data_IF_904236762637
#
_entry.id   IF_904236762637
#
_cell.length_a   1.000
_cell.length_b   1.000
_cell.length_c   1.000
_cell.angle_alpha   90.00
_cell.angle_beta   90.00
_cell.angle_gamma   90.00
#
_symmetry.space_group_name_H-M   'P 1'
#
loop_
_entity.id
_entity.type
_entity.pdbx_description
1 polymer ?
#
# COMPACT_ATOMS: atom_id res chain seq x y z
N UNK A 1 15.24 3.53 14.84
CA UNK A 1 13.50 3.29 14.12
C UNK A 1 13.04 2.92 15.06
N UNK A 2 11.93 3.02 15.43
CA UNK A 2 10.44 2.34 16.26
C UNK A 2 9.90 1.47 15.35
N UNK A 3 9.81 0.65 16.21
CA UNK A 3 8.11 -0.52 15.49
C UNK A 3 7.27 0.16 14.86
N UNK A 4 6.42 1.18 14.78
CA UNK A 4 5.57 1.89 14.40
C UNK A 4 5.78 2.68 13.48
N UNK A 5 7.67 3.13 13.57
CA UNK A 5 7.81 3.74 11.95
C UNK A 5 7.99 2.79 10.98
N UNK A 6 7.96 1.23 11.45
CA UNK A 6 7.92 0.38 10.00
C UNK A 6 7.09 -0.29 9.97
N UNK A 7 5.93 -0.56 10.63
CA UNK A 7 4.25 -0.50 10.74
C UNK A 7 3.98 0.57 9.36
N UNK A 8 3.94 1.54 9.93
CA UNK A 8 3.93 2.93 9.02
C UNK A 8 4.34 2.56 7.39
N UNK A 9 5.58 2.27 7.38
CA UNK A 9 6.17 2.23 5.89
C UNK A 9 5.84 1.05 5.47
N UNK A 10 5.27 -0.50 6.28
CA UNK A 10 5.19 -1.42 5.41
C UNK A 10 3.60 -1.45 5.10
N UNK A 11 2.47 -0.79 5.85
CA UNK A 11 1.55 -0.53 5.32
C UNK A 11 1.24 0.25 4.34
N UNK A 12 2.00 1.64 3.74
CA UNK A 12 1.77 2.47 2.81
C UNK A 12 2.94 2.80 1.80
N UNK A 13 3.82 2.04 1.77
CA UNK A 13 5.09 2.11 0.91
C UNK A 13 4.70 1.53 -0.04
N UNK A 14 4.13 0.45 -0.39
CA UNK A 14 3.76 0.21 -1.82
C UNK A 14 2.83 0.79 -3.00
N UNK A 15 2.13 1.81 -2.18
CA UNK A 15 1.19 2.50 -2.78
C UNK A 15 2.01 4.18 -3.04
N UNK A 16 3.33 4.20 -2.77
CA UNK A 16 4.31 5.35 -3.29
C UNK A 16 5.87 4.98 -3.53
N UNK A 17 5.41 3.96 -4.20
CA UNK A 17 6.70 3.05 -5.06
C UNK A 17 7.04 3.97 -6.55
N UNK A 18 6.07 4.70 -7.13
CA UNK A 18 7.05 5.34 -7.81
C UNK A 18 7.95 6.09 -8.11
N UNK A 19 9.03 6.12 -8.80
CA UNK A 19 10.78 6.43 -8.89
C UNK A 19 10.68 7.62 -8.10
N UNK A 20 11.52 7.52 -7.05
CA UNK A 20 11.84 9.06 -6.09
C UNK A 20 10.10 9.42 -5.08
N UNK A 21 9.28 9.21 -5.37
CA UNK A 21 8.43 9.61 -4.67
C UNK A 21 8.06 8.80 -3.05
N UNK A 22 9.57 8.94 -2.48
CA UNK A 22 8.85 8.41 -0.66
C UNK A 22 8.02 9.65 -0.62
N UNK A 23 7.31 10.86 -0.89
CA UNK A 23 7.20 11.82 -0.70
C UNK A 23 5.98 11.84 1.05
N UNK A 24 5.11 10.79 0.23
CA UNK A 24 4.13 10.67 1.92
C UNK A 24 5.43 10.67 3.10
N UNK A 25 6.10 9.79 3.39
CA UNK A 25 7.19 9.70 4.31
C UNK A 25 8.05 11.30 4.57
N UNK A 26 8.23 12.04 3.31
CA UNK A 26 9.15 13.18 3.99
C UNK A 26 7.95 14.14 4.00
N UNK A 27 6.83 14.29 3.78
CA UNK A 27 6.11 14.59 4.72
C UNK A 27 5.79 14.63 6.20
N UNK A 28 5.72 13.45 6.72
CA UNK A 28 5.76 12.69 7.79
C UNK A 28 7.17 13.00 8.85
N UNK A 29 6.72 13.91 9.88
CA UNK A 29 7.68 14.04 10.70
C UNK A 29 8.46 13.30 11.13
N UNK A 30 7.41 12.05 11.57
CA UNK A 30 7.76 10.90 12.55
C UNK A 30 8.38 10.15 12.01
N UNK A 31 8.44 9.82 10.62
CA UNK A 31 9.38 9.20 10.04
C UNK A 31 10.57 9.88 8.90
N UNK A 32 10.53 10.92 9.22
CA UNK A 32 11.66 12.33 8.41
C UNK A 32 13.14 11.64 8.98
N UNK A 33 13.19 11.51 9.92
CA UNK A 33 14.90 11.32 10.09
C UNK A 33 15.36 10.25 10.22
N UNK A 34 14.75 8.84 10.02
CA UNK A 34 14.94 7.55 10.17
C UNK A 34 14.40 6.93 8.05
N UNK A 35 14.51 8.07 7.51
CA UNK A 35 13.52 7.41 5.90
C UNK A 35 14.53 6.73 5.74
N UNK A 36 15.98 6.76 5.37
CA UNK A 36 16.85 5.68 4.93
C UNK A 36 16.83 4.62 5.23
N UNK A 37 17.24 4.42 6.85
CA UNK A 37 16.86 3.30 7.42
C UNK A 37 15.96 2.36 7.42
N UNK A 38 14.45 3.07 7.28
CA UNK A 38 13.59 2.52 6.96
C UNK A 38 13.39 1.30 5.52
N UNK A 39 14.11 2.64 4.61
CA UNK A 39 14.19 2.38 3.14
C UNK A 39 15.16 1.22 3.24
N UNK A 40 16.38 1.14 3.75
CA UNK A 40 17.60 0.52 3.86
C UNK A 40 16.91 -1.04 4.52
N UNK A 41 16.31 -1.01 6.02
CA UNK A 41 15.72 -2.06 6.22
C UNK A 41 14.31 -2.50 5.34
N UNK A 42 13.75 -2.15 4.65
CA UNK A 42 12.61 -2.86 4.05
C UNK A 42 13.59 -3.35 2.12
N UNK A 43 14.40 -2.98 2.29
CA UNK A 43 14.92 -3.59 1.38
C UNK A 43 16.33 -4.87 1.82
N UNK A 44 16.86 -4.53 2.59
CA UNK A 44 17.31 -5.48 3.37
C UNK A 44 16.40 -6.90 3.46
N UNK A 45 15.06 -6.73 3.68
CA UNK A 45 13.57 -7.54 3.85
C UNK A 45 13.55 -8.23 2.44
N UNK A 46 13.46 -7.24 1.53
CA UNK A 46 13.69 -7.77 0.41
C UNK A 46 14.62 -8.53 -0.41
N UNK A 47 16.06 -8.42 0.09
CA UNK A 47 16.71 -9.00 -0.37
C UNK A 47 17.24 -10.06 0.34
N UNK A 48 17.06 -10.17 1.33
CA UNK A 48 17.09 -11.17 2.38
C UNK A 48 16.11 -12.48 2.05
N UNK A 49 14.56 -12.39 1.40
CA UNK A 49 13.56 -12.64 0.88
C UNK A 49 14.49 -13.81 -0.52
N UNK A 50 15.26 -13.17 -0.94
CA UNK A 50 15.50 -14.20 -2.16
C UNK A 50 16.28 -15.38 -1.15
N UNK A 51 16.79 -15.04 -0.15
CA UNK A 51 17.36 -15.87 0.51
C UNK A 51 16.64 -17.00 1.41
N UNK A 52 15.69 -16.27 2.67
CA UNK A 52 15.02 -16.87 3.51
C UNK A 52 13.39 -17.11 2.95
N UNK A 53 12.69 -18.33 3.19
CA UNK A 53 11.32 -18.60 3.02
C UNK A 53 10.29 -17.76 3.92
N UNK A 54 10.51 -16.65 4.80
CA UNK A 54 9.46 -16.59 5.54
C UNK A 54 8.80 -14.99 5.13
N UNK A 55 7.93 -14.68 4.20
CA UNK A 55 7.67 -13.57 3.72
C UNK A 55 6.64 -13.39 3.46
N UNK A 56 5.68 -11.99 4.07
CA UNK A 56 4.60 -11.88 3.94
C UNK A 56 3.32 -12.09 2.24
N UNK A 57 4.59 -11.53 1.38
CA UNK A 57 4.13 -12.13 0.09
C UNK A 57 4.01 -13.57 0.00
N UNK A 58 5.20 -14.23 0.45
CA UNK A 58 5.46 -15.44 0.26
C UNK A 58 3.94 -16.39 0.99
N UNK A 59 3.96 -15.94 2.25
CA UNK A 59 2.62 -16.49 3.59
C UNK A 59 1.47 -15.92 2.62
N UNK A 60 0.91 -14.68 2.47
CA UNK A 60 -0.34 -14.59 1.35
C UNK A 60 0.13 -15.45 -0.03
N UNK A 61 0.71 -15.86 -0.67
CA UNK A 61 0.69 -16.89 -1.73
C UNK A 61 1.03 -18.60 -1.46
N UNK A 62 1.15 -18.43 -0.52
CA UNK A 62 1.09 -19.77 0.48
C UNK A 62 -0.75 -20.10 0.45
N UNK A 63 -1.44 -19.18 0.44
CA UNK A 63 -3.13 -19.33 1.17
C UNK A 63 -3.28 -19.58 -1.11
N UNK A 64 -2.66 -18.53 -1.53
CA UNK A 64 -3.51 -18.86 -2.77
C UNK A 64 -3.64 -20.78 -3.84
N UNK A 65 -4.65 -20.40 -4.09
CA UNK A 65 -4.94 -21.57 -4.92
C UNK A 65 -4.81 -21.89 -6.29
N UNK A 66 -4.10 -20.62 -7.04
CA UNK A 66 -4.25 -20.27 -8.35
C UNK A 66 -2.70 -20.08 -8.59
N UNK A 67 -2.25 -20.07 -9.64
CA UNK A 67 -0.59 -19.54 -10.28
C UNK A 67 -1.10 -18.94 -11.28
N UNK A 68 -2.03 -17.47 -10.96
CA UNK A 68 -1.67 -16.44 -11.92
C UNK A 68 -0.64 -15.10 -11.71
N UNK A 69 0.08 -14.82 -12.88
CA UNK A 69 0.90 -14.11 -12.84
C UNK A 69 0.39 -12.65 -12.57
N UNK A 70 1.18 -11.58 -11.26
CA UNK A 70 0.46 -10.74 -11.44
C UNK A 70 0.91 -9.90 -12.88
N UNK A 71 0.08 -8.50 -12.96
CA UNK A 71 0.30 -7.86 -13.78
C UNK A 71 -0.24 -6.35 -13.78
N UNK A 72 1.21 -5.53 -14.15
CA UNK A 72 1.51 -4.29 -13.57
C UNK A 72 1.03 -3.83 -14.41
N UNK A 73 1.33 -3.88 -15.90
CA UNK A 73 1.06 -3.08 -16.84
C UNK A 73 -0.18 -2.74 -17.26
N UNK A 74 -1.42 -2.70 -16.85
CA UNK A 74 -2.67 -2.51 -17.25
C UNK A 74 -3.23 -0.86 -17.39
N UNK A 75 -2.66 -0.53 -18.35
CA UNK A 75 -3.03 1.14 -18.40
C UNK A 75 -4.96 1.13 -18.55
N UNK A 76 -5.54 0.58 -18.27
CA UNK A 76 -7.31 -0.18 -18.20
C UNK A 76 -7.53 0.79 -17.17
N UNK A 77 -8.24 2.16 -17.90
CA UNK A 77 -9.30 2.85 -16.83
C UNK A 77 -10.63 2.52 -16.10
N UNK A 78 -10.72 0.83 -15.98
CA UNK A 78 -11.57 -0.10 -15.68
C UNK A 78 -10.64 -1.11 -15.20
N UNK A 79 -11.42 -1.40 -14.25
CA UNK A 79 -11.27 -3.16 -13.85
C UNK A 79 -12.66 -3.94 -13.08
N UNK A 80 -12.79 -5.12 -13.04
CA UNK A 80 -13.98 -5.91 -12.60
C UNK A 80 -13.69 -6.22 -11.35
N UNK A 81 -14.33 -5.97 -10.30
CA UNK A 81 -14.38 -6.01 -9.16
C UNK A 81 -15.54 -7.59 -8.69
N UNK A 82 -15.24 -8.42 -7.89
CA UNK A 82 -16.31 -9.48 -7.22
C UNK A 82 -16.34 -9.69 -6.03
N UNK A 83 -17.48 -9.29 -5.43
CA UNK A 83 -18.41 -9.30 -4.26
C UNK A 83 -17.56 -10.83 -3.69
N UNK A 84 -17.04 -11.40 -2.49
CA UNK A 84 -16.79 -12.59 -1.87
C UNK A 84 -17.82 -13.46 -2.02
N UNK A 85 -18.89 -13.38 -1.47
CA UNK A 85 -19.78 -13.90 -0.67
C UNK A 85 -20.52 -13.78 -2.00
N UNK A 86 -21.41 -13.10 -2.85
CA UNK A 86 -22.34 -13.16 -3.51
C UNK A 86 -21.88 -13.52 -5.41
N UNK A 87 -20.19 -13.27 -5.41
CA UNK A 87 -20.09 -13.69 -6.57
C UNK A 87 -20.23 -12.28 -7.64
N UNK A 88 -21.01 -11.29 -7.34
CA UNK A 88 -21.83 -9.99 -8.02
C UNK A 88 -20.83 -9.41 -8.29
N UNK A 89 -20.50 -9.47 -9.88
CA UNK A 89 -19.35 -8.53 -10.71
C UNK A 89 -19.80 -6.90 -10.72
N UNK A 90 -18.98 -5.94 -10.30
CA UNK A 90 -19.51 -4.83 -10.67
C UNK A 90 -17.83 -4.36 -11.27
N UNK A 91 -18.00 -3.31 -12.57
CA UNK A 91 -17.14 -2.40 -13.02
C UNK A 91 -17.11 -1.71 -12.61
N UNK A 92 -15.98 -1.18 -11.91
CA UNK A 92 -15.40 -0.12 -11.21
C UNK A 92 -14.03 0.51 -12.39
N UNK A 93 -13.96 1.99 -11.88
CA UNK A 93 -12.99 3.31 -12.40
C UNK A 93 -11.54 2.62 -11.51
N UNK A 94 -10.81 2.44 -12.64
CA UNK A 94 -9.77 2.58 -11.95
C UNK A 94 -9.00 3.70 -12.03
N UNK A 95 -8.80 4.74 -10.89
CA UNK A 95 -8.46 5.90 -10.60
C UNK A 95 -6.90 5.47 -10.08
N UNK A 96 -5.72 6.67 -10.78
CA UNK A 96 -4.78 6.19 -10.31
C UNK A 96 -4.00 6.85 -8.74
N UNK A 97 -3.91 5.75 -8.18
CA UNK A 97 -3.42 5.54 -6.42
C UNK A 97 -2.10 6.50 -6.14
N UNK A 98 -1.64 7.09 -7.20
CA UNK A 98 -0.45 7.85 -7.01
C UNK A 98 -0.39 9.45 -6.45
N UNK A 99 -1.59 9.72 -6.41
CA UNK A 99 -1.84 11.18 -5.95
C UNK A 99 -2.18 11.07 -4.62
N UNK A 100 -0.69 11.97 -3.81
CA UNK A 100 -0.59 12.03 -2.13
C UNK A 100 -1.82 12.60 -1.29
N UNK A 101 -2.89 12.06 -0.37
CA UNK A 101 -3.70 12.61 0.14
C UNK A 101 -3.50 13.86 1.12
N UNK A 102 -3.73 15.21 1.23
CA UNK A 102 -3.26 15.64 2.59
C UNK A 102 -3.83 15.34 3.60
N UNK A 103 -2.48 15.20 4.48
CA UNK A 103 -2.71 14.25 5.78
C UNK A 103 -3.15 15.75 6.91
N UNK A 104 -3.19 16.62 6.41
CA UNK A 104 -3.10 17.54 7.66
C UNK A 104 -2.56 17.68 8.41
N UNK A 105 -2.82 18.00 9.97
CA UNK A 105 -1.54 18.01 11.03
C UNK A 105 -1.31 16.77 11.68
N UNK A 106 -1.56 15.81 11.14
CA UNK A 106 -0.84 14.47 11.90
C UNK A 106 0.56 14.48 10.92
N UNK A 107 0.64 14.87 9.65
CA UNK A 107 1.72 14.58 9.29
C UNK A 107 3.06 15.90 9.84
N UNK A 108 2.66 16.83 10.98
CA UNK A 108 3.20 17.19 11.87
C UNK A 108 3.93 16.80 13.11
N UNK A 109 2.81 15.47 13.61
CA UNK A 109 2.65 14.58 14.58
C UNK A 109 4.19 13.78 14.93
N UNK A 110 5.17 13.71 15.64
CA UNK A 110 6.03 12.97 16.16
C UNK A 110 6.49 11.36 16.75
N UNK A 111 4.44 11.69 17.31
CA UNK A 111 4.73 10.18 17.65
C UNK A 111 4.43 9.34 16.48
N UNK A 112 5.02 7.93 16.76
CA UNK A 112 4.91 7.15 14.67
C UNK A 112 3.89 6.32 15.63
N UNK A 113 3.15 5.80 17.10
CA UNK A 113 2.32 5.06 17.41
C UNK A 113 0.93 5.96 17.07
N UNK A 114 1.07 7.72 17.16
CA UNK A 114 -0.28 7.85 17.12
C UNK A 114 -0.33 8.20 15.60
N UNK A 115 0.17 8.81 14.83
CA UNK A 115 0.35 8.56 13.34
C UNK A 115 -0.19 7.38 12.76
N UNK A 116 0.68 5.86 13.04
CA UNK A 116 -0.08 5.01 12.25
C UNK A 116 -1.16 4.46 12.74
N UNK A 117 -1.57 4.18 14.07
CA UNK A 117 -3.03 4.51 14.70
C UNK A 117 -3.91 5.45 13.52
N UNK A 118 -3.59 6.53 13.27
CA UNK A 118 -4.73 7.65 12.72
C UNK A 118 -4.53 7.11 11.07
N UNK A 119 -3.35 6.90 10.50
CA UNK A 119 -3.68 6.55 9.28
C UNK A 119 -4.48 5.24 9.40
N UNK A 120 -4.27 4.18 10.23
CA UNK A 120 -5.15 2.73 9.87
C UNK A 120 -6.67 2.96 9.91
N UNK A 121 -6.91 4.21 10.82
CA UNK A 121 -8.51 4.56 10.77
C UNK A 121 -8.64 5.31 9.83
N UNK A 122 -8.03 6.40 9.24
CA UNK A 122 -8.67 7.22 8.37
C UNK A 122 -8.31 7.67 7.08
N UNK A 123 -6.83 7.04 6.96
CA UNK A 123 -6.42 6.85 5.28
C UNK A 123 -7.60 6.59 4.54
N UNK A 124 -8.33 5.45 4.68
CA UNK A 124 -9.04 4.62 4.01
C UNK A 124 -10.15 5.69 3.60
N UNK A 125 -10.86 6.68 4.53
CA UNK A 125 -11.58 7.78 4.08
C UNK A 125 -11.42 9.10 3.27
N UNK A 126 -10.31 9.48 3.81
CA UNK A 126 -9.57 10.03 2.58
C UNK A 126 -9.27 9.83 1.33
N UNK A 127 -9.05 8.19 1.12
CA UNK A 127 -8.89 7.97 -0.44
C UNK A 127 -10.42 7.96 -0.93
N UNK A 128 -11.42 7.45 0.08
CA UNK A 128 -12.84 6.99 -0.66
C UNK A 128 -13.26 8.73 -0.80
N UNK A 129 -12.53 9.66 -0.15
CA UNK A 129 -13.37 11.34 -0.75
C UNK A 129 -12.59 11.69 -2.00
N UNK A 130 -11.39 11.40 -2.84
CA UNK A 130 -10.83 11.33 -4.21
C UNK A 130 -11.67 10.39 -5.25
N UNK A 131 -11.75 9.72 -4.75
CA UNK A 131 -12.75 8.17 -5.68
C UNK A 131 -13.65 7.75 -5.25
N UNK A 132 -15.01 8.09 -6.26
CA UNK A 132 -15.78 7.23 -5.44
C UNK A 132 -15.58 5.41 -5.25
N UNK A 133 -14.59 4.66 -6.19
CA UNK A 133 -14.23 3.78 -6.12
C UNK A 133 -13.42 3.17 -4.95
N UNK A 134 -12.39 4.37 -4.88
CA UNK A 134 -11.17 4.19 -4.25
C UNK A 134 -10.86 3.02 -3.14
N UNK A 135 -11.90 2.83 -2.78
CA UNK A 135 -11.85 1.36 -1.45
C UNK A 135 -12.46 0.09 -2.00
N UNK A 136 -12.30 0.24 -3.59
CA UNK A 136 -12.64 -1.06 -4.42
C UNK A 136 -11.56 -1.46 -5.12
N UNK A 137 -10.55 -0.50 -5.69
CA UNK A 137 -9.32 -0.63 -5.92
C UNK A 137 -8.55 -1.92 -5.33
N UNK A 138 -8.26 -2.97 -6.56
CA UNK A 138 -7.53 -3.78 -6.07
C UNK A 138 -6.10 -3.57 -5.84
N UNK A 139 -5.50 -3.88 -4.98
CA UNK A 139 -3.95 -3.55 -4.76
C UNK A 139 -3.04 -4.78 -5.64
N UNK A 140 -3.65 -5.71 -6.23
CA UNK A 140 -3.35 -6.67 -7.00
C UNK A 140 -4.16 -7.26 -8.12
N UNK A 141 -3.85 -6.32 -9.04
CA UNK A 141 -4.56 -6.63 -10.83
C UNK A 141 -4.26 -7.86 -11.25
N UNK A 142 -5.23 -8.71 -11.58
CA UNK A 142 -5.21 -10.11 -12.37
C UNK A 142 -5.84 -10.18 -14.10
N UNK A 143 -5.06 -10.42 -15.01
CA UNK A 143 -5.77 -10.70 -16.05
C UNK A 143 -6.55 -11.78 -16.64
N UNK A 144 -7.86 -11.98 -16.98
CA UNK A 144 -8.20 -13.19 -16.92
C UNK A 144 -7.59 -13.19 -18.70
N UNK A 145 -6.91 -14.67 -18.70
CA UNK A 145 -6.76 -15.18 -20.31
C UNK A 145 -8.18 -15.55 -20.84
#
# INVERSE_FOLDING_TARGET
>A
MNVYQRKLYALIHQEHQDEGSNSIFRTLLCCKDNLDQLQNWWQQLVEEQEQSQVLPNAIASSSDRVNLGAYYNTTTDTCQVKHPISGQQHQIDCFNQQETPNLGDIAKERDGKKVFWWLWRFYPEIRAKQSRHGLLVPTHKIRRC
#
